data_IF_146323644789
#
_entry.id   IF_146323644789
#
_cell.length_a   1.000
_cell.length_b   1.000
_cell.length_c   1.000
_cell.angle_alpha   90.00
_cell.angle_beta   90.00
_cell.angle_gamma   90.00
#
_symmetry.space_group_name_H-M   'P 1'
#
loop_
_entity.id
_entity.type
_entity.pdbx_description
1 polymer ?
#
# COMPACT_ATOMS: atom_id res chain seq x y z
N UNK A 1 -30.37 16.79 0.39
CA UNK A 1 -29.35 16.45 0.94
C UNK A 1 -28.47 16.34 0.47
N UNK A 2 -27.06 16.95 0.82
CA UNK A 2 -25.66 17.05 -0.03
C UNK A 2 -25.15 15.47 0.03
N UNK A 3 -24.92 15.20 -0.89
CA UNK A 3 -24.30 13.81 -1.68
C UNK A 3 -23.26 13.69 -1.33
N UNK A 4 -22.02 14.12 -0.61
CA UNK A 4 -20.84 14.40 -0.90
C UNK A 4 -20.63 15.36 0.48
N UNK A 5 -19.68 14.68 1.41
CA UNK A 5 -19.40 15.02 2.75
C UNK A 5 -18.29 15.80 2.58
N UNK A 6 -17.60 17.31 2.25
CA UNK A 6 -16.22 17.23 1.71
C UNK A 6 -15.15 17.44 3.16
N UNK A 7 -13.85 17.08 2.41
CA UNK A 7 -13.21 16.79 3.59
C UNK A 7 -11.57 17.08 3.13
N UNK A 8 -10.76 18.54 3.05
CA UNK A 8 -9.80 18.86 2.72
C UNK A 8 -8.52 17.70 3.14
N UNK A 9 -8.44 17.01 3.92
CA UNK A 9 -7.42 16.28 4.17
C UNK A 9 -7.42 14.98 2.78
N UNK A 10 -8.41 14.54 3.02
CA UNK A 10 -8.79 13.86 1.98
C UNK A 10 -8.52 14.00 0.35
N UNK A 11 -8.68 15.26 -0.18
CA UNK A 11 -8.83 15.65 -1.14
C UNK A 11 -6.83 16.26 -1.38
N UNK A 12 -5.96 16.31 -0.14
CA UNK A 12 -4.79 16.45 -0.36
C UNK A 12 -4.17 14.99 -0.33
N UNK A 13 -4.46 14.16 0.21
CA UNK A 13 -4.26 12.77 -0.12
C UNK A 13 -4.49 12.00 -1.32
N UNK A 14 -5.59 12.64 -1.94
CA UNK A 14 -5.55 12.25 -3.55
C UNK A 14 -4.60 13.13 -4.45
N UNK A 15 -4.66 14.06 -3.87
CA UNK A 15 -3.70 14.89 -4.82
C UNK A 15 -2.32 14.21 -4.94
N UNK A 16 -1.71 14.19 -3.32
CA UNK A 16 -0.57 13.15 -3.42
C UNK A 16 -0.61 12.12 -3.96
N UNK A 17 -1.59 11.06 -4.40
CA UNK A 17 -1.25 10.08 -5.35
C UNK A 17 -1.15 10.33 -6.85
N UNK A 18 -1.27 11.96 -7.29
CA UNK A 18 -1.27 11.88 -8.98
C UNK A 18 -0.01 11.16 -8.84
N UNK A 19 0.89 11.39 -8.62
CA UNK A 19 2.48 11.17 -9.44
C UNK A 19 2.13 9.36 -9.07
N UNK A 20 2.00 8.86 -8.10
CA UNK A 20 1.96 7.43 -8.57
C UNK A 20 0.96 6.73 -9.59
N UNK A 21 0.19 7.73 -9.78
CA UNK A 21 -1.30 7.42 -10.68
C UNK A 21 -0.69 7.78 -12.06
N UNK A 22 0.28 8.40 -12.46
CA UNK A 22 0.59 9.00 -13.33
C UNK A 22 2.01 7.61 -14.09
N UNK A 23 2.91 7.62 -13.01
CA UNK A 23 3.75 5.90 -13.10
C UNK A 23 3.22 4.98 -12.90
N UNK A 24 1.72 4.37 -12.68
CA UNK A 24 0.97 3.81 -13.30
C UNK A 24 0.39 3.34 -14.68
N UNK A 25 0.07 4.51 -14.75
CA UNK A 25 -0.80 4.61 -16.75
C UNK A 25 0.96 4.82 -17.35
N UNK A 26 2.02 5.32 -16.99
CA UNK A 26 3.10 5.39 -17.84
C UNK A 26 3.64 4.01 -17.93
N UNK A 27 4.10 3.21 -16.62
CA UNK A 27 4.61 1.84 -16.68
C UNK A 27 3.66 1.01 -17.60
N UNK A 28 2.44 0.76 -16.98
CA UNK A 28 1.09 -0.32 -17.19
C UNK A 28 0.30 -0.10 -18.17
N UNK A 29 -0.12 1.53 -18.56
CA UNK A 29 -1.04 1.65 -19.53
C UNK A 29 -2.20 1.62 -18.86
N UNK A 30 -3.18 3.13 -19.53
CA UNK A 30 -4.85 3.06 -19.28
C UNK A 30 -5.63 1.85 -18.65
N UNK A 31 -5.34 1.14 -18.66
CA UNK A 31 -6.02 0.05 -17.84
C UNK A 31 -6.04 0.25 -16.38
N UNK A 32 -4.57 0.94 -16.16
CA UNK A 32 -4.91 1.34 -14.55
C UNK A 32 -5.35 2.56 -14.12
N UNK A 33 -6.12 3.47 -15.04
CA UNK A 33 -7.28 4.20 -14.31
C UNK A 33 -8.59 3.15 -14.69
N UNK A 34 -8.61 2.49 -15.35
CA UNK A 34 -9.90 1.91 -15.06
C UNK A 34 -10.03 1.04 -14.35
N UNK A 35 -8.97 0.28 -14.04
CA UNK A 35 -8.97 -0.41 -12.18
C UNK A 35 -9.36 0.60 -11.10
N UNK A 36 -8.74 1.80 -10.96
CA UNK A 36 -9.12 2.86 -10.20
C UNK A 36 -10.40 2.79 -10.63
N UNK A 37 -11.01 3.59 -11.56
CA UNK A 37 -12.44 4.17 -11.70
C UNK A 37 -13.16 2.83 -11.03
N UNK A 38 -13.05 1.54 -11.31
CA UNK A 38 -14.27 0.31 -10.94
C UNK A 38 -13.92 0.40 -9.45
N UNK A 39 -12.57 -0.02 -8.82
CA UNK A 39 -12.42 0.24 -7.47
C UNK A 39 -13.26 1.73 -7.14
N UNK A 40 -13.35 2.83 -7.05
CA UNK A 40 -14.03 4.00 -6.85
C UNK A 40 -15.48 3.61 -6.69
N UNK A 41 -15.94 3.31 -7.79
CA UNK A 41 -17.37 3.21 -8.37
C UNK A 41 -18.25 2.15 -7.53
N UNK A 42 -17.31 1.20 -7.15
CA UNK A 42 -18.07 0.07 -6.60
C UNK A 42 -17.68 0.88 -4.65
N UNK A 43 -16.38 0.83 -4.67
CA UNK A 43 -16.15 1.54 -2.85
C UNK A 43 -17.66 2.78 -2.72
N UNK A 44 -17.52 3.76 -3.49
CA UNK A 44 -19.13 5.04 -3.19
C UNK A 44 -20.60 4.03 -3.65
N UNK A 45 -20.49 3.30 -4.18
CA UNK A 45 -22.02 2.58 -4.42
C UNK A 45 -22.11 1.69 -3.09
N UNK A 46 -20.99 1.13 -2.75
CA UNK A 46 -21.18 0.57 -1.18
C UNK A 46 -21.13 1.17 0.04
N UNK A 47 -20.84 2.21 -0.21
CA UNK A 47 -21.12 2.70 0.78
C UNK A 47 -22.07 4.05 0.63
N UNK A 48 -22.61 4.50 0.02
CA UNK A 48 -24.06 5.56 -0.80
C UNK A 48 -24.97 4.38 -0.21
N UNK A 49 -24.75 3.05 -0.25
CA UNK A 49 -26.43 2.29 -0.12
C UNK A 49 -26.42 2.36 1.71
N UNK A 50 -24.81 1.89 1.98
CA UNK A 50 -25.59 2.36 3.79
C UNK A 50 -25.50 3.39 4.48
N UNK A 51 -25.00 4.77 3.71
CA UNK A 51 -25.26 5.97 4.06
C UNK A 51 -26.54 6.44 3.85
N UNK A 52 -27.40 5.90 2.75
CA UNK A 52 -28.81 5.90 2.32
C UNK A 52 -29.83 5.48 3.58
N UNK A 53 -28.97 4.30 3.89
CA UNK A 53 -29.59 3.95 4.95
C UNK A 53 -29.88 4.69 6.60
N UNK A 54 -28.29 4.93 6.69
CA UNK A 54 -28.61 6.58 7.47
C UNK A 54 -28.35 7.26 7.84
N UNK A 55 -29.26 8.15 6.30
CA UNK A 55 -29.57 9.49 6.19
C UNK A 55 -28.32 10.31 6.09
N UNK A 56 -27.24 9.68 6.09
CA UNK A 56 -25.82 10.70 6.11
C UNK A 56 -25.51 10.82 4.40
N UNK A 57 -24.41 12.02 4.73
CA UNK A 57 -23.93 11.84 3.14
C UNK A 57 -22.50 11.11 3.35
N UNK A 58 -22.37 10.67 1.66
CA UNK A 58 -21.14 9.43 1.85
C UNK A 58 -19.77 11.17 1.70
N UNK A 59 -18.79 10.16 2.17
CA UNK A 59 -17.71 10.92 2.96
C UNK A 59 -16.74 10.99 1.79
N UNK A 60 -15.95 11.76 1.07
CA UNK A 60 -14.77 11.72 -0.01
C UNK A 60 -13.62 10.74 0.09
N UNK A 61 -13.26 10.53 1.24
CA UNK A 61 -13.14 9.01 1.91
C UNK A 61 -12.47 7.91 1.60
N UNK A 62 -13.67 7.84 0.93
CA UNK A 62 -14.18 6.61 -0.06
C UNK A 62 -13.34 6.66 -1.15
N UNK A 63 -13.01 7.29 -1.95
CA UNK A 63 -12.45 7.95 -2.98
C UNK A 63 -11.05 7.65 -3.01
N UNK A 64 -10.00 8.08 -1.82
CA UNK A 64 -8.65 7.92 -0.98
C UNK A 64 -9.02 5.85 -0.96
N UNK A 65 -9.91 5.43 -0.23
CA UNK A 65 -9.88 4.55 -0.06
C UNK A 65 -10.06 3.46 -1.79
N UNK A 66 -10.28 3.66 -2.22
CA UNK A 66 -10.36 3.35 -4.10
C UNK A 66 -9.23 3.23 -4.85
N UNK A 67 -8.77 4.51 -5.00
CA UNK A 67 -7.83 4.84 -4.83
C UNK A 67 -6.52 4.18 -4.80
N UNK A 68 -6.23 4.27 -3.15
CA UNK A 68 -5.28 3.96 -2.76
C UNK A 68 -5.48 2.05 -2.53
N UNK A 69 -6.51 1.43 -2.74
CA UNK A 69 -6.77 0.07 -2.58
C UNK A 69 -6.28 -0.54 -4.11
N UNK A 70 -6.50 0.50 -5.40
CA UNK A 70 -6.69 0.26 -6.84
C UNK A 70 -4.72 0.32 -6.74
N UNK A 71 -4.13 1.37 -6.10
CA UNK A 71 -2.83 1.97 -6.79
C UNK A 71 -1.81 0.26 -5.77
N UNK A 72 -2.10 -0.75 -5.35
CA UNK A 72 -1.61 -1.57 -4.30
C UNK A 72 -1.89 -3.03 -5.15
N UNK A 73 -2.93 -3.31 -6.37
CA UNK A 73 -3.26 -4.04 -6.85
C UNK A 73 -1.94 -4.49 -8.09
N UNK A 74 -1.77 -5.55 -8.68
CA UNK A 74 -1.12 -5.75 -9.87
C UNK A 74 -2.48 -5.09 -11.35
N UNK A 75 -1.38 -4.72 -12.37
CA UNK A 75 -2.10 -3.74 -13.66
C UNK A 75 -3.50 -5.05 -14.11
N UNK A 76 -2.99 -6.30 -14.10
CA UNK A 76 -3.80 -7.10 -15.08
C UNK A 76 -4.91 -8.06 -14.13
N UNK A 77 -5.05 -7.28 -12.54
CA UNK A 77 -5.71 -8.40 -11.65
C UNK A 77 -7.56 -8.30 -12.35
N UNK A 78 -8.39 -9.06 -12.52
CA UNK A 78 -9.81 -9.56 -12.94
C UNK A 78 -10.57 -8.41 -12.23
N UNK A 79 -11.48 -8.35 -12.83
CA UNK A 79 -12.64 -7.11 -12.68
C UNK A 79 -12.95 -7.59 -11.27
N UNK A 80 -13.45 -8.91 -11.28
CA UNK A 80 -14.04 -9.41 -10.34
C UNK A 80 -13.16 -9.18 -8.77
N UNK A 81 -12.13 -9.42 -9.27
CA UNK A 81 -11.39 -9.59 -8.26
C UNK A 81 -11.13 -8.11 -7.52
N UNK A 82 -11.11 -6.79 -8.42
CA UNK A 82 -11.27 -5.64 -8.16
C UNK A 82 -12.65 -5.13 -7.38
N UNK A 83 -13.79 -5.55 -8.18
CA UNK A 83 -15.20 -5.25 -7.24
C UNK A 83 -15.44 -6.12 -6.01
N UNK A 84 -14.84 -7.28 -5.51
CA UNK A 84 -15.10 -8.28 -4.79
C UNK A 84 -14.19 -7.57 -3.35
N UNK A 85 -13.23 -7.28 -3.80
CA UNK A 85 -12.01 -6.33 -2.54
C UNK A 85 -12.67 -5.19 -2.34
N UNK A 86 -12.49 -4.04 -3.49
CA UNK A 86 -13.61 -3.05 -3.23
C UNK A 86 -14.69 -2.98 -2.13
N UNK A 87 -15.30 -3.80 -2.34
CA UNK A 87 -17.00 -3.74 -1.71
C UNK A 87 -16.51 -4.29 -0.52
N UNK A 88 -15.11 -5.25 -0.28
CA UNK A 88 -15.06 -5.83 1.22
C UNK A 88 -14.45 -4.89 1.81
N UNK A 89 -13.53 -3.83 1.62
CA UNK A 89 -12.74 -2.93 1.92
C UNK A 89 -14.03 -1.69 2.73
N UNK A 90 -15.02 -1.57 1.97
CA UNK A 90 -15.59 -0.43 2.14
C UNK A 90 -16.88 -1.15 3.49
N UNK A 91 -17.75 -2.18 3.02
CA UNK A 91 -18.50 -2.75 3.83
C UNK A 91 -17.70 -3.54 5.08
N UNK A 92 -17.06 -4.29 5.40
CA UNK A 92 -16.46 -4.83 6.74
C UNK A 92 -15.31 -4.07 7.25
N UNK A 93 -14.42 -3.22 6.83
CA UNK A 93 -13.77 -2.35 7.15
C UNK A 93 -13.56 -0.82 7.83
N UNK A 94 -15.29 -0.87 7.48
CA UNK A 94 -15.64 0.77 7.43
C UNK A 94 -17.42 0.70 7.92
N UNK A 95 -18.38 0.42 6.86
CA UNK A 95 -19.37 0.11 7.44
C UNK A 95 -20.02 -0.48 8.40
N UNK A 96 -19.80 -1.58 8.56
CA UNK A 96 -20.20 -2.59 9.69
C UNK A 96 -19.79 -2.08 11.18
N UNK A 97 -18.55 -0.92 11.31
CA UNK A 97 -18.50 -0.45 12.48
C UNK A 97 -18.67 0.91 12.57
N UNK A 98 -19.91 1.52 11.55
CA UNK A 98 -20.70 2.60 11.82
C UNK A 98 -20.08 3.66 10.93
N UNK A 99 -19.27 3.73 9.83
CA UNK A 99 -18.91 4.27 9.13
C UNK A 99 -17.69 5.35 8.85
N UNK A 100 -17.28 6.26 8.85
CA UNK A 100 -16.30 7.09 9.02
C UNK A 100 -15.79 7.50 9.94
N UNK A 101 -14.24 7.52 10.09
CA UNK A 101 -14.20 7.37 11.72
C UNK A 101 -14.32 6.34 13.00
N UNK A 102 -14.70 5.33 12.54
CA UNK A 102 -14.72 4.42 13.38
C UNK A 102 -14.13 3.15 13.46
N UNK A 103 -13.69 3.14 11.94
CA UNK A 103 -12.85 1.92 11.23
C UNK A 103 -11.48 1.31 12.33
N UNK A 104 -11.69 0.02 12.56
CA UNK A 104 -10.50 -0.48 13.55
C UNK A 104 -9.03 -0.19 12.24
N UNK A 105 -9.17 -0.91 11.30
CA UNK A 105 -8.23 -1.32 10.50
C UNK A 105 -8.49 -0.11 9.08
N UNK A 106 -7.33 0.25 8.62
CA UNK A 106 -7.34 0.65 7.15
C UNK A 106 -8.07 -0.31 6.15
N UNK A 107 -8.70 0.65 5.46
CA UNK A 107 -9.88 -0.38 4.65
C UNK A 107 -9.57 -0.88 3.50
N UNK A 108 -8.60 -0.19 2.79
CA UNK A 108 -7.78 -0.60 1.63
C UNK A 108 -6.60 -1.14 1.74
N UNK A 109 -6.45 -1.75 3.05
CA UNK A 109 -5.19 -2.56 3.18
C UNK A 109 -6.22 -3.91 3.40
N UNK A 110 -7.68 -4.03 4.34
CA UNK A 110 -7.90 -4.75 4.65
C UNK A 110 -8.95 -5.56 3.32
N UNK A 111 -9.37 -4.25 2.70
CA UNK A 111 -9.90 -5.29 1.19
C UNK A 111 -8.39 -5.88 0.53
N UNK A 112 -7.39 -5.80 0.32
CA UNK A 112 -6.21 -6.41 -0.27
C UNK A 112 -5.66 -7.83 0.34
N UNK A 113 -5.58 -7.67 1.45
CA UNK A 113 -5.57 -8.42 2.75
C UNK A 113 -6.42 -9.66 2.39
N UNK A 114 -7.63 -9.42 2.25
CA UNK A 114 -8.82 -10.64 1.93
C UNK A 114 -8.75 -11.14 0.64
N UNK A 115 -8.35 -10.32 -0.62
CA UNK A 115 -8.63 -10.78 -2.27
C UNK A 115 -6.91 -11.63 -2.15
N UNK A 116 -6.13 -11.22 -1.39
CA UNK A 116 -4.96 -11.67 -1.42
C UNK A 116 -5.09 -12.94 -0.72
N UNK A 117 -6.12 -13.54 0.06
CA UNK A 117 -6.22 -14.53 0.38
C UNK A 117 -7.31 -15.84 -0.40
N UNK A 118 -8.28 -15.18 -0.54
CA UNK A 118 -9.17 -15.80 -1.49
C UNK A 118 -8.50 -15.90 -2.88
N UNK A 119 -7.78 -14.78 -3.45
CA UNK A 119 -7.57 -14.91 -5.30
C UNK A 119 -5.82 -15.03 -5.23
N UNK A 120 -5.24 -15.62 -4.28
CA UNK A 120 -3.86 -15.65 -4.33
C UNK A 120 -3.56 -15.20 -5.55
N UNK A 121 -3.41 -16.34 -6.71
CA UNK A 121 -3.02 -16.20 -8.54
C UNK A 121 -3.27 -14.81 -8.95
N UNK A 122 -4.28 -13.99 -8.77
CA UNK A 122 -4.66 -13.07 -9.79
C UNK A 122 -3.63 -11.29 -8.85
N UNK A 123 -3.31 -12.21 -7.75
CA UNK A 123 -2.18 -11.13 -6.87
C UNK A 123 -0.53 -11.46 -6.86
N UNK A 124 -0.32 -13.12 -6.79
CA UNK A 124 1.24 -13.23 -6.64
C UNK A 124 1.72 -13.46 -8.29
N UNK A 125 0.82 -14.31 -9.16
CA UNK A 125 0.98 -14.74 -10.39
C UNK A 125 1.13 -14.10 -11.48
N UNK A 126 0.29 -12.99 -11.59
CA UNK A 126 -0.06 -11.98 -12.51
C UNK A 126 0.56 -10.76 -12.57
N UNK A 127 1.26 -10.73 -12.69
CA UNK A 127 2.74 -9.25 -12.88
C UNK A 127 2.74 -8.81 -14.27
N UNK A 128 2.47 -7.71 -14.61
CA UNK A 128 2.86 -7.03 -15.83
C UNK A 128 4.21 -6.52 -15.84
N UNK A 129 5.09 -6.78 -16.77
CA UNK A 129 5.96 -6.13 -17.02
C UNK A 129 5.73 -4.80 -17.34
N UNK A 130 6.74 -3.62 -16.91
CA UNK A 130 7.03 -2.37 -17.40
C UNK A 130 6.96 -1.97 -18.99
N UNK A 131 5.97 -1.50 -19.61
CA UNK A 131 6.50 -0.86 -20.89
C UNK A 131 7.65 -0.44 -21.42
N UNK A 132 8.01 -0.85 -22.43
CA UNK A 132 9.59 -0.22 -22.52
C UNK A 132 9.11 1.57 -23.28
N UNK A 133 9.29 2.27 -22.46
CA UNK A 133 9.10 3.59 -22.25
C UNK A 133 10.44 4.66 -22.62
N UNK A 134 10.63 5.70 -23.17
CA UNK A 134 11.32 7.05 -23.17
C UNK A 134 12.38 6.76 -22.56
N UNK A 135 12.09 6.68 -21.11
CA UNK A 135 13.37 6.74 -20.08
C UNK A 135 13.84 5.09 -20.16
N UNK A 136 14.81 5.30 -20.87
CA UNK A 136 15.94 4.14 -20.87
C UNK A 136 16.37 3.96 -19.45
N UNK A 137 15.92 3.06 -18.81
CA UNK A 137 16.76 3.58 -17.49
C UNK A 137 18.32 3.36 -17.33
N UNK A 138 19.18 4.18 -17.23
CA UNK A 138 21.09 3.95 -17.05
C UNK A 138 20.68 2.55 -16.94
N UNK A 139 20.24 1.80 -15.83
CA UNK A 139 20.80 0.36 -15.94
C UNK A 139 20.32 -0.52 -16.76
N UNK A 140 20.42 -0.66 -18.28
CA UNK A 140 20.49 -1.51 -19.37
C UNK A 140 21.06 -2.67 -19.27
N UNK A 141 22.08 -2.93 -17.98
CA UNK A 141 22.29 -4.68 -17.68
C UNK A 141 21.56 -5.12 -17.17
N UNK A 142 20.19 -4.62 -16.41
CA UNK A 142 19.45 -5.45 -16.06
C UNK A 142 18.60 -6.70 -16.77
N UNK A 143 18.84 -7.68 -16.94
CA UNK A 143 18.52 -8.61 -17.83
C UNK A 143 17.21 -8.84 -17.29
N UNK A 144 16.73 -8.34 -17.65
CA UNK A 144 14.47 -8.45 -17.05
C UNK A 144 14.75 -10.36 -17.33
N UNK A 145 14.15 -10.83 -16.13
CA UNK A 145 13.87 -12.27 -16.11
C UNK A 145 13.45 -12.76 -17.54
N UNK A 146 13.89 -13.62 -18.19
CA UNK A 146 13.64 -14.41 -19.18
C UNK A 146 12.44 -14.46 -19.63
N UNK A 147 11.84 -13.42 -20.89
CA UNK A 147 10.97 -13.33 -21.38
C UNK A 147 9.91 -14.52 -21.54
N UNK A 148 10.18 -16.26 -21.13
CA UNK A 148 10.22 -17.02 -21.09
C UNK A 148 9.19 -17.55 -19.66
N UNK A 149 9.72 -16.78 -18.89
CA UNK A 149 9.36 -16.44 -18.04
C UNK A 149 8.46 -15.63 -16.66
N UNK A 150 8.52 -14.46 -17.90
CA UNK A 150 7.39 -13.11 -17.88
C UNK A 150 6.16 -13.66 -18.27
N UNK A 151 5.35 -13.91 -17.67
CA UNK A 151 3.88 -13.72 -18.34
C UNK A 151 4.09 -13.86 -19.89
N UNK A 152 3.55 -14.99 -20.32
CA UNK A 152 2.88 -15.00 -21.84
C UNK A 152 2.54 -13.81 -22.01
N UNK A 153 3.07 -12.65 -22.75
CA UNK A 153 3.22 -11.28 -23.27
C UNK A 153 2.12 -11.33 -24.02
N UNK A 154 1.66 -12.41 -24.65
CA UNK A 154 0.67 -12.63 -25.75
C UNK A 154 -0.70 -11.85 -25.65
N UNK A 155 -0.79 -11.78 -23.70
CA UNK A 155 -2.10 -11.41 -23.82
C UNK A 155 -2.53 -10.13 -23.52
N UNK A 156 -1.11 -9.04 -22.85
CA UNK A 156 -1.29 -7.68 -22.77
C UNK A 156 -0.27 -6.89 -23.35
N UNK A 157 -0.76 -6.12 -24.49
CA UNK A 157 0.46 -5.61 -25.07
C UNK A 157 0.75 -4.31 -24.12
N UNK A 158 1.79 -4.11 -23.45
CA UNK A 158 2.43 -3.11 -22.93
C UNK A 158 3.57 -2.62 -23.36
N UNK A 159 3.35 -2.74 -24.71
CA UNK A 159 4.43 -1.61 -25.52
C UNK A 159 3.64 -0.46 -26.10
N UNK A 160 2.61 -0.05 -25.68
CA UNK A 160 2.07 1.28 -25.73
C UNK A 160 0.87 1.54 -24.85
N UNK A 161 0.29 2.76 -24.29
CA UNK A 161 -0.50 2.72 -23.50
C UNK A 161 -1.94 2.18 -24.03
N UNK A 162 -1.83 2.35 -25.74
CA UNK A 162 -3.21 2.15 -26.24
C UNK A 162 -3.75 0.38 -26.49
N UNK A 163 -1.67 -0.03 -26.57
CA UNK A 163 -2.18 -1.67 -26.94
C UNK A 163 -2.41 -2.34 -25.29
N UNK A 164 -2.22 -1.55 -24.24
CA UNK A 164 -2.24 -2.20 -22.82
C UNK A 164 -4.21 -1.31 -22.43
N UNK A 165 -4.60 -0.64 -22.95
CA UNK A 165 -6.02 -0.70 -23.00
C UNK A 165 -6.70 -1.72 -23.64
N UNK A 166 -6.16 -2.32 -25.36
CA UNK A 166 -7.01 -3.17 -25.62
C UNK A 166 -6.41 -4.95 -25.40
N UNK A 167 -5.62 -4.50 -24.27
CA UNK A 167 -5.10 -6.35 -24.06
C UNK A 167 -6.23 -6.58 -22.45
N UNK A 168 -7.96 -6.09 -22.64
CA UNK A 168 -8.13 -5.68 -21.37
C UNK A 168 -8.90 -7.80 -20.87
N UNK A 169 -9.00 -8.11 -22.01
CA UNK A 169 -9.71 -9.37 -21.79
C UNK A 169 -8.69 -10.56 -21.02
N UNK A 170 -9.19 -11.23 -20.39
CA UNK A 170 -8.34 -12.70 -19.55
C UNK A 170 -7.36 -12.18 -18.43
N UNK A 171 -7.44 -12.28 -17.18
CA UNK A 171 -6.13 -13.09 -16.36
C UNK A 171 -5.66 -13.99 -17.36
N UNK A 172 -4.00 -13.89 -17.14
CA UNK A 172 -3.55 -15.38 -17.20
C UNK A 172 -3.71 -16.52 -16.20
N UNK A 173 -3.75 -17.65 -17.31
CA UNK A 173 -4.26 -18.61 -17.10
C UNK A 173 -3.34 -19.22 -15.66
N UNK A 174 -3.26 -20.49 -14.86
CA UNK A 174 -2.69 -20.38 -13.43
C UNK A 174 -1.25 -20.89 -13.90
N UNK A 175 -0.91 -21.26 -14.80
CA UNK A 175 0.81 -21.65 -15.13
C UNK A 175 1.73 -19.92 -16.02
N UNK A 176 0.74 -19.50 -15.81
CA UNK A 176 1.69 -17.74 -15.87
C UNK A 176 2.76 -17.58 -14.41
N UNK A 177 3.83 -18.25 -14.49
CA UNK A 177 5.15 -17.98 -13.79
C UNK A 177 5.26 -16.73 -13.50
N UNK A 178 5.68 -16.60 -12.20
CA UNK A 178 5.65 -15.04 -11.62
C UNK A 178 6.57 -14.72 -11.64
N UNK A 179 6.52 -13.14 -12.57
CA UNK A 179 7.73 -12.19 -12.81
C UNK A 179 7.64 -11.86 -10.97
N UNK A 180 8.90 -12.23 -10.86
CA UNK A 180 9.24 -11.83 -9.39
C UNK A 180 9.03 -10.24 -9.09
N UNK A 181 8.20 -10.28 -8.14
CA UNK A 181 8.70 -8.88 -7.29
C UNK A 181 9.99 -8.77 -7.02
N UNK A 182 10.37 -7.63 -6.66
CA UNK A 182 12.03 -7.09 -6.14
C UNK A 182 12.29 -8.32 -4.84
N UNK A 183 11.42 -8.02 -4.22
CA UNK A 183 11.32 -9.42 -2.62
C UNK A 183 11.24 -10.43 -2.69
N UNK A 184 10.10 -10.81 -3.93
CA UNK A 184 10.31 -12.26 -4.66
C UNK A 184 11.42 -12.56 -5.22
N UNK A 185 12.06 -11.92 -6.05
CA UNK A 185 13.55 -12.62 -6.00
C UNK A 185 14.25 -12.75 -4.78
N UNK A 186 14.64 -11.54 -4.41
CA UNK A 186 15.31 -11.72 -2.92
C UNK A 186 15.11 -13.29 -2.03
N UNK A 187 14.03 -13.72 -2.56
CA UNK A 187 13.34 -14.99 -1.80
C UNK A 187 13.94 -16.03 -2.37
N UNK A 188 13.57 -15.72 -3.64
CA UNK A 188 14.48 -17.01 -4.55
C UNK A 188 16.07 -17.04 -4.74
N UNK A 189 16.31 -16.13 -4.33
CA UNK A 189 18.13 -16.08 -4.00
C UNK A 189 18.21 -15.50 -5.30
N UNK A 190 17.93 -14.78 -5.73
CA UNK A 190 18.57 -13.99 -7.34
C UNK A 190 18.72 -12.36 -6.84
N UNK A 191 19.68 -12.08 -7.67
CA UNK A 191 20.08 -10.75 -7.18
C UNK A 191 19.20 -9.81 -7.56
N UNK A 192 19.34 -8.95 -6.49
CA UNK A 192 18.14 -7.53 -6.31
C UNK A 192 18.60 -7.05 -7.00
N UNK A 193 17.37 -6.19 -8.44
CA UNK A 193 17.64 -4.78 -9.16
C UNK A 193 18.03 -3.78 -8.69
N UNK A 194 19.28 -3.24 -9.31
CA UNK A 194 19.68 -1.67 -8.84
C UNK A 194 19.21 -1.09 -8.46
N UNK A 195 19.95 -0.35 -7.41
CA UNK A 195 18.96 1.04 -6.88
C UNK A 195 18.28 1.84 -7.68
N UNK A 196 18.97 2.19 -8.84
CA UNK A 196 18.29 3.18 -10.06
C UNK A 196 16.98 2.32 -10.15
N UNK A 197 16.79 1.61 -10.93
CA UNK A 197 15.60 0.58 -10.83
C UNK A 197 14.77 0.43 -10.13
N UNK A 198 14.76 0.32 -8.71
CA UNK A 198 14.01 0.66 -7.58
C UNK A 198 13.26 1.82 -7.89
N UNK A 199 14.59 3.07 -7.82
CA UNK A 199 14.34 4.65 -7.80
C UNK A 199 12.90 4.66 -8.94
N UNK A 200 13.73 4.99 -10.00
CA UNK A 200 12.26 5.08 -11.19
C UNK A 200 11.80 4.40 -11.18
N UNK A 201 11.41 2.98 -10.98
CA UNK A 201 10.23 2.10 -10.96
C UNK A 201 9.61 0.79 -12.27
N UNK A 202 10.93 0.79 -13.02
CA UNK A 202 11.09 -0.10 -14.21
C UNK A 202 10.78 -1.67 -13.74
N UNK A 203 10.08 -1.80 -12.64
CA UNK A 203 10.18 -3.41 -12.28
C UNK A 203 8.32 -3.89 -12.61
N UNK A 204 8.76 -5.00 -12.19
CA UNK A 204 7.14 -5.49 -11.78
C UNK A 204 7.13 -5.52 -10.56
N UNK A 205 5.44 -4.90 -10.24
CA UNK A 205 5.14 -4.72 -9.40
C UNK A 205 3.87 -3.92 -9.28
N UNK A 206 3.13 -3.71 -8.26
CA UNK A 206 1.49 -3.17 -7.99
C UNK A 206 1.81 -1.63 -8.82
N UNK A 207 0.78 -1.27 -9.58
CA UNK A 207 0.42 -0.34 -10.15
C UNK A 207 1.07 1.26 -9.61
N UNK A 208 0.54 1.71 -8.20
CA UNK A 208 0.80 3.13 -7.54
C UNK A 208 2.70 2.86 -7.17
N UNK A 209 3.01 1.39 -6.61
CA UNK A 209 4.01 1.06 -5.70
C UNK A 209 5.26 0.28 -6.62
N UNK A 210 5.36 0.97 -7.97
CA UNK A 210 7.04 0.77 -8.66
C UNK A 210 7.66 1.55 -8.16
N UNK A 211 7.87 2.98 -8.45
CA UNK A 211 8.68 4.02 -8.54
C UNK A 211 8.87 4.48 -7.04
N UNK A 212 9.97 4.41 -6.32
CA UNK A 212 10.40 4.60 -5.22
C UNK A 212 9.69 6.96 -5.46
N UNK A 213 10.81 7.09 -6.71
CA UNK A 213 11.02 8.60 -7.06
C UNK A 213 9.01 9.14 -6.66
N UNK A 214 8.09 8.81 -7.46
CA UNK A 214 6.90 8.96 -7.41
C UNK A 214 6.53 9.20 -6.07
N UNK A 215 6.97 7.98 -5.55
CA UNK A 215 6.13 7.60 -4.36
C UNK A 215 6.51 8.72 -2.98
N UNK A 216 7.69 8.99 -3.04
CA UNK A 216 8.82 10.34 -2.46
C UNK A 216 8.11 11.44 -2.96
N UNK A 217 7.93 11.38 -3.77
CA UNK A 217 7.39 13.06 -4.60
C UNK A 217 5.78 12.95 -4.04
N UNK A 218 4.86 12.31 -3.94
CA UNK A 218 3.59 12.15 -3.53
C UNK A 218 3.72 12.31 -1.91
N UNK A 219 4.55 11.20 -1.30
CA UNK A 219 4.43 11.45 0.31
C UNK A 219 5.61 12.56 0.97
N UNK A 220 5.93 12.95 0.35
CA UNK A 220 6.91 14.29 0.35
C UNK A 220 5.93 15.65 0.82
N UNK A 221 4.88 15.70 -0.49
CA UNK A 221 3.71 16.59 -0.26
C UNK A 221 3.12 16.22 1.03
N UNK A 222 3.04 14.83 1.35
CA UNK A 222 1.82 14.75 2.52
C UNK A 222 2.95 15.70 3.91
N UNK A 223 3.80 14.82 3.84
CA UNK A 223 5.00 15.30 4.91
C UNK A 223 4.72 16.29 5.12
N UNK A 224 5.52 17.52 3.94
CA UNK A 224 5.64 18.93 4.28
C UNK A 224 4.22 19.60 4.42
N UNK A 225 3.35 19.06 3.78
CA UNK A 225 1.75 19.78 4.01
C UNK A 225 1.00 19.54 5.42
N UNK A 226 1.99 18.63 6.69
CA UNK A 226 1.64 18.28 7.70
C UNK A 226 0.55 17.34 7.76
N UNK A 227 -0.25 17.09 5.93
CA UNK A 227 -1.41 15.98 6.05
C UNK A 227 -1.16 14.62 6.71
N UNK A 228 0.03 13.86 6.44
CA UNK A 228 0.33 12.66 7.04
C UNK A 228 0.79 13.02 7.99
N UNK A 229 0.80 12.18 9.24
CA UNK A 229 1.71 12.18 10.40
C UNK A 229 3.44 11.77 9.99
N UNK A 230 3.88 12.78 10.61
CA UNK A 230 5.48 12.48 10.29
C UNK A 230 6.14 11.66 11.31
N UNK A 231 5.36 11.50 12.64
CA UNK A 231 6.61 10.79 13.69
C UNK A 231 5.61 9.09 12.98
N UNK A 232 4.74 9.03 12.69
CA UNK A 232 4.58 7.79 11.94
C UNK A 232 5.61 7.19 10.64
N UNK A 233 5.64 8.04 10.01
CA UNK A 233 6.21 8.08 8.99
C UNK A 233 7.82 8.10 9.35
N UNK A 234 8.81 8.60 9.93
CA UNK A 234 9.95 8.26 10.38
C UNK A 234 10.16 7.43 11.09
N UNK A 235 9.32 6.94 12.12
CA UNK A 235 9.06 5.86 13.10
C UNK A 235 9.40 4.86 11.90
N UNK A 236 8.16 4.72 11.44
CA UNK A 236 8.22 3.27 10.46
C UNK A 236 9.61 3.25 9.36
N UNK A 237 9.83 4.32 8.58
CA UNK A 237 11.09 4.32 7.78
C UNK A 237 12.76 3.85 8.50
N UNK A 238 12.85 4.65 9.77
CA UNK A 238 14.06 4.91 10.45
C UNK A 238 14.66 3.21 11.15
N UNK A 239 13.55 2.65 11.75
CA UNK A 239 13.30 1.59 12.28
C UNK A 239 13.28 0.71 11.06
N UNK A 240 12.85 0.49 10.10
CA UNK A 240 12.98 -0.71 9.44
C UNK A 240 14.24 -0.13 8.69
N UNK A 241 14.44 0.69 8.33
CA UNK A 241 16.09 0.93 7.67
C UNK A 241 16.91 0.66 8.54
N UNK A 242 17.12 0.87 10.02
CA UNK A 242 18.18 0.25 11.40
C UNK A 242 18.07 -1.26 11.05
N UNK A 243 16.96 -1.81 11.05
CA UNK A 243 16.68 -3.22 11.56
C UNK A 243 17.06 -3.96 10.36
N UNK A 244 17.15 -3.72 9.14
CA UNK A 244 18.01 -4.42 8.29
C UNK A 244 19.37 -4.32 8.01
N UNK A 245 20.11 -3.09 8.44
CA UNK A 245 21.46 -2.73 8.10
C UNK A 245 21.75 -3.73 9.30
N UNK A 246 21.46 -3.75 10.54
CA UNK A 246 21.74 -3.90 11.63
C UNK A 246 21.76 -5.76 11.47
N UNK A 247 20.42 -6.51 10.60
CA UNK A 247 19.85 -7.90 10.74
C UNK A 247 21.58 -8.29 9.74
N UNK A 248 21.32 -7.43 8.59
CA UNK A 248 22.40 -7.82 7.05
C UNK A 248 23.61 -8.19 7.50
N UNK A 249 24.14 -6.86 8.71
CA UNK A 249 25.41 -7.02 9.64
C UNK A 249 25.65 -8.46 10.27
N UNK A 250 24.61 -8.39 11.37
CA UNK A 250 24.51 -10.21 11.90
C UNK A 250 24.59 -11.15 11.82
N UNK A 251 23.22 -11.50 10.62
CA UNK A 251 23.10 -12.35 10.38
C UNK A 251 23.28 -12.74 8.64
N UNK A 252 23.23 -12.04 8.13
CA UNK A 252 23.77 -11.87 6.50
C UNK A 252 22.15 -12.51 6.03
N UNK A 253 22.22 -13.78 5.13
CA UNK A 253 20.50 -13.60 4.40
C UNK A 253 19.85 -14.48 5.41
N UNK A 254 18.54 -14.41 5.09
CA UNK A 254 17.73 -13.65 3.95
C UNK A 254 18.04 -11.89 4.04
N UNK A 255 18.32 -11.18 4.57
CA UNK A 255 18.75 -9.79 4.60
C UNK A 255 19.56 -9.72 3.57
N UNK A 256 19.06 -8.28 2.98
CA UNK A 256 20.40 -7.85 1.39
C UNK A 256 20.50 -6.09 1.70
N UNK A 257 20.45 -5.97 2.94
CA UNK A 257 20.97 -4.34 3.24
C UNK A 257 19.21 -3.66 3.59
N UNK A 258 19.87 -2.10 3.65
CA UNK A 258 18.67 -1.72 4.15
C UNK A 258 17.73 -0.80 3.17
N UNK A 259 18.75 -0.50 2.01
CA UNK A 259 17.87 0.16 0.77
C UNK A 259 17.00 -0.50 0.04
N UNK A 260 17.13 -1.86 -0.51
CA UNK A 260 16.54 -2.36 -1.65
C UNK A 260 15.35 -2.62 -0.63
N UNK A 261 15.01 -3.31 0.02
CA UNK A 261 13.83 -3.68 0.82
C UNK A 261 13.16 -2.41 1.08
N UNK A 262 13.47 -1.05 1.39
CA UNK A 262 12.83 0.16 1.69
C UNK A 262 12.35 0.33 0.24
N UNK A 263 13.36 0.60 -0.32
CA UNK A 263 12.71 1.08 -1.68
C UNK A 263 11.85 0.02 -2.74
N UNK A 264 12.22 -0.98 -2.46
CA UNK A 264 11.31 -2.25 -3.03
C UNK A 264 9.65 -2.73 -2.15
N UNK A 265 8.80 -3.06 -3.35
CA UNK A 265 7.50 -4.24 -2.80
C UNK A 265 6.77 -3.19 -1.85
N UNK A 266 6.55 -1.87 -2.30
CA UNK A 266 5.73 -0.89 -1.87
C UNK A 266 5.48 -0.81 -0.68
N UNK A 267 6.81 -0.68 0.13
CA UNK A 267 6.84 -0.13 1.62
C UNK A 267 6.85 1.09 1.92
N UNK A 268 7.59 1.92 1.01
CA UNK A 268 7.32 3.50 1.16
C UNK A 268 5.64 3.93 0.52
N UNK A 269 5.37 3.37 -0.12
CA UNK A 269 3.79 3.61 -0.51
C UNK A 269 2.84 3.03 0.78
N UNK A 270 3.11 2.38 1.57
CA UNK A 270 2.47 1.93 2.94
C UNK A 270 2.62 2.95 4.26
N UNK A 271 4.35 3.37 3.71
CA UNK A 271 4.67 3.98 5.18
C UNK A 271 4.45 5.70 4.72
N UNK A 272 4.25 6.13 3.77
CA UNK A 272 3.61 7.10 3.56
C UNK A 272 1.92 7.63 3.42
N UNK A 273 1.72 6.37 2.75
CA UNK A 273 -0.07 6.83 2.54
C UNK A 273 -1.02 5.62 3.11
N UNK A 274 -0.93 4.94 3.85
CA UNK A 274 -1.23 3.55 4.66
C UNK A 274 -1.01 4.28 6.36
N UNK A 275 -0.14 3.57 6.49
CA UNK A 275 0.51 3.96 7.66
C UNK A 275 -0.33 4.95 8.59
N UNK A 276 -0.20 6.28 8.11
CA UNK A 276 -0.51 7.30 8.79
C UNK A 276 -2.45 7.58 8.43
N UNK A 277 -3.00 6.28 8.26
CA UNK A 277 -4.45 6.71 8.21
C UNK A 277 -4.77 7.47 9.93
N UNK A 278 -5.81 8.49 9.74
CA UNK A 278 -5.91 8.97 11.05
C UNK A 278 -7.22 8.76 11.94
N UNK A 279 -7.47 7.33 11.27
CA UNK A 279 -8.71 6.88 12.29
C UNK A 279 -7.89 5.68 12.94
N UNK A 280 -7.21 4.65 11.87
CA UNK A 280 -6.86 3.55 12.66
C UNK A 280 -5.29 3.87 13.33
N UNK A 281 -4.81 5.12 13.03
CA UNK A 281 -3.37 4.65 13.56
C UNK A 281 -3.75 5.51 15.10
N UNK A 282 -2.56 5.18 15.89
CA UNK A 282 -2.53 5.76 17.58
C UNK A 282 -3.10 7.09 17.41
N UNK A 283 -3.56 7.89 18.29
CA UNK A 283 -3.52 9.35 18.59
C UNK A 283 -2.38 10.25 19.42
N UNK A 284 -1.49 9.25 20.36
CA UNK A 284 -1.09 9.74 21.25
C UNK A 284 0.16 9.78 20.84
N UNK A 285 1.21 10.84 21.03
CA UNK A 285 2.78 10.55 20.46
C UNK A 285 3.29 9.54 21.08
N UNK A 286 3.91 9.04 21.85
CA UNK A 286 4.41 8.26 22.03
C UNK A 286 3.71 6.86 21.44
N UNK A 287 2.60 6.89 21.59
CA UNK A 287 1.82 5.96 20.94
C UNK A 287 2.70 5.71 19.10
N UNK A 288 2.50 6.67 18.61
CA UNK A 288 2.58 6.74 16.83
C UNK A 288 4.02 6.42 16.87
N UNK A 289 4.91 6.23 17.85
CA UNK A 289 6.39 6.16 18.00
C UNK A 289 5.87 4.50 17.91
N UNK A 290 6.04 3.53 19.00
CA UNK A 290 5.77 2.49 19.22
C UNK A 290 5.06 1.51 17.83
N UNK A 291 3.37 2.06 17.51
CA UNK A 291 3.06 1.73 16.47
C UNK A 291 3.69 1.56 15.37
N UNK A 292 4.55 3.00 14.72
CA UNK A 292 5.78 2.83 13.68
C UNK A 292 6.28 1.60 13.92
N UNK A 293 6.92 1.58 14.77
CA UNK A 293 8.35 0.50 15.31
C UNK A 293 8.06 -0.84 14.80
N UNK A 294 6.18 -1.38 15.55
CA UNK A 294 5.74 -2.15 15.78
C UNK A 294 5.50 -2.43 13.90
N UNK A 295 4.99 -1.71 13.49
CA UNK A 295 4.92 -1.72 11.73
C UNK A 295 6.45 -2.06 10.70
N UNK A 296 7.38 -1.67 11.44
CA UNK A 296 8.77 -2.24 11.26
C UNK A 296 8.84 -3.51 11.23
N UNK A 297 8.82 -3.71 12.46
CA UNK A 297 9.45 -4.92 13.07
C UNK A 297 8.53 -5.91 12.34
N UNK A 298 7.27 -6.20 12.35
CA UNK A 298 6.52 -6.99 12.06
C UNK A 298 6.69 -7.14 10.53
N UNK A 299 6.66 -5.86 9.81
CA UNK A 299 6.86 -6.08 7.96
C UNK A 299 8.41 -7.12 8.02
N UNK A 300 9.51 -6.61 9.06
CA UNK A 300 10.70 -7.42 8.49
C UNK A 300 10.61 -8.68 8.71
N UNK A 301 9.88 -9.27 9.76
CA UNK A 301 9.68 -10.91 10.32
C UNK A 301 8.97 -11.07 8.98
N UNK A 302 7.64 -10.82 8.28
CA UNK A 302 7.20 -11.56 7.80
C UNK A 302 7.30 -11.70 6.53
N UNK A 303 8.52 -10.81 5.88
CA UNK A 303 9.00 -10.77 5.05
C UNK A 303 10.44 -11.62 4.86
N UNK A 304 10.64 -11.73 5.95
CA UNK A 304 11.72 -12.62 5.83
C UNK A 304 11.49 -14.18 6.26
N UNK A 305 10.68 -14.45 7.00
CA UNK A 305 10.33 -15.76 7.38
C UNK A 305 9.15 -16.57 6.50
N UNK A 306 8.01 -15.55 6.14
CA UNK A 306 7.03 -16.16 5.65
C UNK A 306 7.29 -16.28 4.30
N UNK A 307 6.31 -16.97 3.98
CA UNK A 307 6.08 -16.65 2.07
C UNK A 307 5.52 -15.75 1.34
N UNK A 308 5.22 -14.63 1.96
CA UNK A 308 4.54 -13.71 1.51
C UNK A 308 5.37 -11.99 1.45
N UNK A 309 5.71 -12.29 0.11
CA UNK A 309 6.80 -10.94 -0.10
C UNK A 309 6.20 -9.79 0.47
N UNK A 310 4.69 -9.39 -0.18
CA UNK A 310 4.64 -8.37 0.70
C UNK A 310 4.09 -7.62 2.23
N UNK A 311 5.05 -8.30 2.88
CA UNK A 311 4.54 -8.65 4.57
C UNK A 311 4.14 -7.18 5.37
N UNK A 312 4.58 -6.12 4.40
CA UNK A 312 3.68 -4.50 5.02
C UNK A 312 2.64 -4.64 5.34
N UNK A 313 1.63 -5.24 4.41
CA UNK A 313 -0.15 -5.19 4.27
C UNK A 313 -0.56 -5.88 5.62
N UNK A 314 -0.08 -7.14 6.30
CA UNK A 314 -0.15 -8.10 7.48
C UNK A 314 0.50 -7.02 8.20
N UNK A 315 1.35 -6.72 8.44
CA UNK A 315 2.00 -5.71 9.57
C UNK A 315 1.32 -4.69 9.83
N UNK A 316 0.58 -4.06 8.48
CA UNK A 316 -0.64 -3.15 8.77
C UNK A 316 -1.21 -3.55 10.14
N UNK A 317 -2.15 -3.90 9.04
CA UNK A 317 -3.37 -4.62 10.02
C UNK A 317 -3.04 -5.12 11.44
N UNK A 318 -1.89 -5.97 11.57
CA UNK A 318 -1.37 -6.17 12.95
C UNK A 318 -1.21 -5.40 13.89
N UNK A 319 -0.62 -4.35 13.27
CA UNK A 319 0.05 -2.81 14.39
C UNK A 319 -1.50 -2.19 14.51
N UNK A 320 -2.55 -2.24 13.59
CA UNK A 320 -4.07 -1.54 13.62
C UNK A 320 -4.64 -2.33 14.81
N UNK A 321 -4.16 -3.48 15.16
CA UNK A 321 -5.67 -4.17 16.17
C UNK A 321 -4.55 -4.08 17.59
N UNK A 322 -3.17 -3.23 17.62
CA UNK A 322 -2.53 -2.21 18.98
C UNK A 322 -2.83 -1.30 18.99
N UNK A 323 -3.61 -0.27 18.15
CA UNK A 323 -3.38 1.11 18.41
C UNK A 323 -4.06 1.18 19.40
N UNK A 324 -5.37 0.82 19.50
CA UNK A 324 -6.05 1.05 20.70
C UNK A 324 -5.04 0.32 22.22
N UNK A 325 -5.12 -0.52 22.16
CA UNK A 325 -4.12 -0.72 23.38
C UNK A 325 -2.85 -0.24 23.61
N UNK A 326 -2.31 0.38 22.74
CA UNK A 326 -0.85 1.35 23.23
C UNK A 326 -1.52 2.85 23.21
N UNK A 327 -2.22 3.25 22.63
CA UNK A 327 -3.16 4.49 23.18
C UNK A 327 -3.55 4.47 24.56
N UNK A 328 -4.23 3.29 25.17
CA UNK A 328 -4.27 3.26 26.81
C UNK A 328 -3.26 2.76 27.32
N UNK A 329 -2.03 2.32 27.13
CA UNK A 329 -1.09 2.02 27.76
C UNK A 329 -0.52 3.33 27.85
N UNK A 330 0.16 3.82 26.92
CA UNK A 330 0.00 5.53 27.11
C UNK A 330 -0.14 6.65 28.02
N UNK A 331 -1.61 6.47 28.19
CA UNK A 331 -2.67 7.22 28.77
C UNK A 331 -2.27 7.04 29.98
N UNK A 332 -2.78 5.44 30.39
CA UNK A 332 -2.09 4.93 32.06
C UNK A 332 -1.18 5.47 32.37
N UNK A 333 0.06 5.42 32.16
CA UNK A 333 1.47 5.34 31.90
C UNK A 333 1.79 7.29 32.58
N UNK A 334 1.36 7.80 31.43
CA UNK A 334 1.21 9.65 31.80
C UNK A 334 0.51 9.54 33.33
N UNK A 335 -0.90 8.93 33.59
CA UNK A 335 -1.49 9.34 34.43
C UNK A 335 -0.69 9.17 35.71
N UNK A 336 -0.10 7.96 36.30
CA UNK A 336 0.74 7.13 36.74
C UNK A 336 1.83 8.38 37.14
N UNK A 337 2.80 8.67 36.28
CA UNK A 337 3.43 10.18 36.76
C UNK A 337 3.25 11.49 36.87
N UNK A 338 1.85 11.84 36.68
CA UNK A 338 1.74 13.18 36.67
C UNK A 338 0.70 12.86 38.60
N UNK A 339 1.83 13.39 39.54
CA UNK A 339 1.06 12.93 40.86
C UNK A 339 0.01 13.68 40.97
N UNK A 340 -1.27 12.91 41.70
CA UNK A 340 -2.68 13.80 41.73
C UNK A 340 -2.03 15.08 42.70
N UNK A 341 -2.74 16.34 41.89
CA UNK A 341 -2.03 17.52 43.00
C UNK A 341 -3.40 17.49 43.91
N UNK A 342 -3.05 17.43 44.99
CA UNK A 342 -3.97 17.28 46.50
C UNK A 342 -4.70 18.78 46.64
N UNK A 343 -4.99 19.81 45.78
CA UNK A 343 -5.06 21.28 45.63
C UNK A 343 -7.16 21.10 45.50
N UNK A 344 -7.24 20.10 44.43
CA UNK A 344 -8.52 20.02 43.84
C UNK A 344 -10.04 19.50 44.55
N UNK A 345 -10.16 19.53 45.85
CA UNK A 345 -11.15 19.03 46.39
C UNK A 345 -11.06 20.46 47.57
N UNK A 346 -11.41 21.29 47.01
CA UNK A 346 -12.45 22.51 48.06
C UNK A 346 -13.75 23.61 47.22
#
# INVERSE_FOLDING_TARGET
MKLLKRQDIMRKVMLATLPCLFGAVYYFGWRCLAVVAVACATAFLCEYLFCRGRKEPVTEAVFVTGILFALVLPPTVPWHVVIIGAAFAIVFSKEVFGGFGRNIFNPAMAGRCFIYICFPLALTASWALPAEGLWRSPAAEYKKPDAAQAYTAGRFDTTSAWGALRSWSSAPGPDALTSATPMGLVKAGKPVPPLTTLLFGNITGAMGATSALLILLGGLYLFITKTANRTIILAVILTYLALNALLTWLVGPPFVGALPPTLGAGFLFGAFFMATDPVSAPKTGPGRVLYGMLIAIFTLVIRSYSIFPAGFMFALLLANMFAPIIDYGVTELKKKRTPANPGATA
#
